data_IF_479568722193
#
_entry.id   IF_479568722193
#
_cell.length_a   1.000
_cell.length_b   1.000
_cell.length_c   1.000
_cell.angle_alpha   90.00
_cell.angle_beta   90.00
_cell.angle_gamma   90.00
#
_symmetry.space_group_name_H-M   'P 1'
#
loop_
_entity.id
_entity.type
_entity.pdbx_description
1 polymer ?
#
# COMPACT_ATOMS: atom_id res chain seq x y z
N UNK A 1 -7.72 -27.44 -33.63
CA UNK A 1 -7.26 -26.02 -32.79
C UNK A 1 -7.92 -25.61 -32.71
N UNK A 2 -8.14 -25.47 -31.60
CA UNK A 2 -9.60 -24.88 -30.22
C UNK A 2 -8.18 -23.75 -29.64
N UNK A 3 -8.35 -22.76 -29.63
CA UNK A 3 -7.60 -22.31 -28.66
C UNK A 3 -8.98 -22.26 -27.48
N UNK A 4 -7.98 -22.95 -26.31
CA UNK A 4 -8.73 -22.47 -24.72
C UNK A 4 -8.18 -21.13 -24.64
N UNK A 5 -9.14 -19.97 -24.75
CA UNK A 5 -9.01 -18.99 -24.54
C UNK A 5 -9.20 -18.64 -22.36
N UNK A 6 -8.73 -19.46 -21.82
CA UNK A 6 -9.11 -19.22 -20.48
C UNK A 6 -8.95 -18.11 -19.57
N UNK A 7 -10.15 -17.26 -19.49
CA UNK A 7 -10.38 -16.19 -18.87
C UNK A 7 -9.65 -17.11 -17.24
N UNK A 8 -8.53 -16.83 -16.86
CA UNK A 8 -8.06 -17.26 -15.44
C UNK A 8 -9.43 -16.41 -14.71
N UNK A 9 -10.08 -17.20 -13.97
CA UNK A 9 -10.83 -16.78 -12.37
C UNK A 9 -10.07 -15.21 -11.77
N UNK A 10 -10.06 -14.34 -11.50
CA UNK A 10 -9.76 -13.43 -10.66
C UNK A 10 -9.44 -13.77 -9.35
N UNK A 11 -7.68 -13.54 -9.01
CA UNK A 11 -7.15 -13.97 -7.62
C UNK A 11 -7.80 -12.68 -6.69
N UNK A 12 -8.07 -14.05 -5.66
CA UNK A 12 -8.43 -12.87 -4.17
C UNK A 12 -8.06 -11.31 -4.25
N UNK A 13 -6.37 -11.72 -4.61
CA UNK A 13 -5.86 -9.84 -4.74
C UNK A 13 -6.06 -9.28 -5.58
N UNK A 14 -6.61 -9.61 -6.91
CA UNK A 14 -6.61 -9.06 -7.98
C UNK A 14 -8.61 -8.42 -7.65
N UNK A 15 -9.15 -9.27 -6.84
CA UNK A 15 -10.63 -8.83 -6.38
C UNK A 15 -10.53 -8.11 -5.53
N UNK A 16 -10.05 -8.20 -4.43
CA UNK A 16 -9.49 -6.56 -3.70
C UNK A 16 -9.25 -5.69 -3.90
N UNK A 17 -8.20 -5.68 -4.87
CA UNK A 17 -7.92 -4.16 -5.95
C UNK A 17 -9.07 -3.90 -6.39
N UNK A 18 -9.63 -4.36 -7.15
CA UNK A 18 -11.11 -4.16 -8.13
C UNK A 18 -12.35 -3.48 -6.99
N UNK A 19 -12.47 -4.16 -6.03
CA UNK A 19 -13.13 -4.26 -5.33
C UNK A 19 -13.08 -2.53 -4.63
N UNK A 20 -11.93 -2.02 -4.22
CA UNK A 20 -11.00 -0.57 -3.83
C UNK A 20 -11.56 0.41 -5.03
N UNK A 21 -11.07 -0.11 -6.10
CA UNK A 21 -11.31 0.67 -7.37
C UNK A 21 -12.93 1.31 -7.44
N UNK A 22 -13.71 -0.42 -7.40
CA UNK A 22 -15.29 0.01 -7.53
C UNK A 22 -15.89 1.17 -6.85
N UNK A 23 -15.32 1.23 -5.52
CA UNK A 23 -15.74 2.55 -4.50
C UNK A 23 -15.92 3.65 -5.50
N UNK A 24 -14.69 3.75 -6.45
CA UNK A 24 -14.50 5.41 -6.93
C UNK A 24 -14.97 5.35 -8.01
N UNK A 25 -15.31 4.11 -8.75
CA UNK A 25 -16.09 3.99 -9.96
C UNK A 25 -17.84 4.18 -10.37
N UNK A 26 -18.01 5.45 -9.80
CA UNK A 26 -19.40 5.67 -9.44
C UNK A 26 -20.00 5.27 -10.48
N UNK A 27 -19.99 5.46 -11.73
CA UNK A 27 -20.74 5.18 -13.12
C UNK A 27 -20.72 3.94 -13.51
N UNK A 28 -19.88 3.26 -13.08
CA UNK A 28 -19.52 1.38 -13.67
C UNK A 28 -18.59 1.61 -15.01
N UNK A 29 -18.07 2.41 -14.99
CA UNK A 29 -17.06 2.76 -16.39
C UNK A 29 -15.98 2.21 -16.58
N UNK A 30 -15.45 1.24 -15.56
CA UNK A 30 -14.19 0.87 -15.46
C UNK A 30 -13.29 1.29 -15.70
N UNK A 31 -13.69 2.91 -15.38
CA UNK A 31 -12.34 3.76 -14.94
C UNK A 31 -12.41 4.87 -14.42
N UNK A 32 -11.47 5.17 -13.70
CA UNK A 32 -11.64 6.34 -12.56
C UNK A 32 -10.90 7.66 -13.60
N UNK A 33 -11.07 9.29 -12.44
CA UNK A 33 -10.18 10.01 -12.97
C UNK A 33 -8.79 9.61 -12.56
N UNK A 34 -7.60 10.34 -13.08
CA UNK A 34 -6.18 10.01 -12.51
C UNK A 34 -6.17 10.65 -11.07
N UNK A 35 -6.85 11.71 -11.02
CA UNK A 35 -6.79 12.21 -9.65
C UNK A 35 -7.23 11.57 -8.35
N UNK A 36 -8.26 10.45 -8.51
CA UNK A 36 -8.37 9.26 -7.56
C UNK A 36 -7.27 8.18 -7.41
N UNK A 37 -6.20 8.61 -8.13
CA UNK A 37 -5.89 7.03 -8.21
C UNK A 37 -4.85 7.04 -6.53
N UNK A 38 -4.37 8.14 -5.72
CA UNK A 38 -3.37 7.97 -4.58
C UNK A 38 -4.70 7.77 -3.56
N UNK A 39 -5.49 8.12 -3.68
CA UNK A 39 -6.56 7.64 -2.56
C UNK A 39 -7.37 6.20 -2.58
N UNK A 40 -6.98 5.61 -3.92
CA UNK A 40 -7.97 4.29 -4.03
C UNK A 40 -5.98 3.31 -3.63
N UNK A 41 -5.39 4.12 -4.04
CA UNK A 41 -3.72 2.97 -3.85
C UNK A 41 -3.93 3.20 -1.70
N UNK A 42 -4.09 4.07 -1.13
CA UNK A 42 -3.92 4.02 0.07
C UNK A 42 -5.44 3.50 0.88
N UNK A 43 -6.11 3.46 0.13
CA UNK A 43 -7.25 2.30 0.50
C UNK A 43 -7.07 1.13 0.96
N UNK A 44 -6.09 0.36 0.10
CA UNK A 44 -5.71 -0.76 -0.50
C UNK A 44 -4.72 -1.17 1.03
N UNK A 45 -4.49 -0.13 1.45
CA UNK A 45 -3.09 -0.06 2.86
C UNK A 45 -2.25 0.12 2.34
N UNK A 46 -1.66 0.60 1.30
CA UNK A 46 -0.17 0.81 0.97
C UNK A 46 0.37 2.39 0.82
N UNK A 47 1.35 2.28 1.17
CA UNK A 47 1.70 3.74 1.51
C UNK A 47 2.50 4.20 0.39
N UNK A 48 2.51 5.22 0.12
CA UNK A 48 2.71 5.74 -1.37
C UNK A 48 3.96 7.44 -1.05
N UNK A 49 4.89 7.62 -1.58
CA UNK A 49 5.18 9.09 -1.71
C UNK A 49 4.63 9.86 -2.86
N UNK A 50 5.13 10.97 -3.08
CA UNK A 50 3.97 11.46 -4.00
C UNK A 50 4.36 11.19 -5.28
N UNK A 51 5.77 11.20 -5.23
CA UNK A 51 6.97 10.61 -6.33
C UNK A 51 7.01 9.32 -6.83
N UNK A 52 6.49 8.27 -5.87
CA UNK A 52 5.92 7.17 -6.47
C UNK A 52 4.49 7.54 -7.25
N UNK A 53 3.37 7.90 -6.46
CA UNK A 53 2.42 8.67 -7.40
C UNK A 53 2.59 8.70 -8.86
N UNK A 54 3.41 9.63 -9.06
CA UNK A 54 3.63 10.15 -10.37
C UNK A 54 4.03 8.95 -11.18
N UNK A 55 5.10 8.19 -10.39
CA UNK A 55 5.61 6.77 -11.32
C UNK A 55 4.57 6.00 -11.79
N UNK A 56 3.33 5.76 -10.76
CA UNK A 56 2.50 4.90 -11.11
C UNK A 56 1.44 5.09 -12.44
N UNK A 57 1.03 7.08 -12.26
CA UNK A 57 0.27 7.80 -13.42
C UNK A 57 1.42 7.32 -14.48
N UNK A 58 2.35 7.61 -14.34
CA UNK A 58 2.97 7.64 -15.79
C UNK A 58 2.49 5.94 -16.53
N UNK A 59 2.62 5.08 -15.64
CA UNK A 59 2.34 3.54 -16.04
C UNK A 59 1.14 3.00 -16.17
N UNK A 60 0.24 3.78 -15.68
CA UNK A 60 -1.25 3.52 -15.90
C UNK A 60 -2.30 4.85 -16.51
N UNK A 61 -2.11 5.54 -16.92
CA UNK A 61 -2.49 6.27 -17.67
C UNK A 61 -2.89 6.35 -18.79
N UNK A 62 -4.12 6.82 -18.95
CA UNK A 62 -4.55 6.92 -20.54
C UNK A 62 -4.32 8.85 -20.40
N UNK A 63 -3.15 9.21 -21.04
CA UNK A 63 -3.30 10.70 -20.53
C UNK A 63 -4.17 11.51 -21.85
N UNK A 64 -4.70 10.71 -22.76
CA UNK A 64 -5.98 11.47 -23.16
C UNK A 64 -7.28 11.96 -22.72
N UNK A 65 -7.66 11.38 -21.95
CA UNK A 65 -8.61 10.91 -21.53
C UNK A 65 -8.52 11.68 -19.65
N UNK A 66 -7.56 11.42 -19.29
CA UNK A 66 -7.29 12.05 -17.75
C UNK A 66 -7.55 10.37 -17.47
N UNK A 67 -7.65 9.49 -17.44
CA UNK A 67 -8.33 8.44 -16.48
C UNK A 67 -7.42 7.57 -16.50
N UNK A 68 -7.69 6.86 -15.30
CA UNK A 68 -7.29 5.49 -15.72
C UNK A 68 -8.22 4.07 -15.55
N UNK A 69 -8.04 3.08 -16.27
CA UNK A 69 -8.86 1.93 -16.34
C UNK A 69 -8.65 0.96 -15.43
N UNK A 70 -9.75 0.09 -14.83
CA UNK A 70 -9.48 -0.93 -13.88
C UNK A 70 -8.12 -1.99 -14.09
N UNK A 71 -8.25 -2.51 -15.93
CA UNK A 71 -7.89 -3.61 -16.27
C UNK A 71 -6.09 -2.93 -15.84
N UNK A 72 -5.69 -1.98 -16.54
CA UNK A 72 -4.41 -1.46 -16.00
C UNK A 72 -4.24 -1.27 -14.66
N UNK A 73 -4.97 -0.75 -13.80
CA UNK A 73 -4.90 -0.57 -12.13
C UNK A 73 -4.69 -1.92 -11.59
N UNK A 74 -5.63 -3.11 -12.05
CA UNK A 74 -5.12 -4.31 -11.19
C UNK A 74 -3.79 -5.01 -11.47
N UNK A 75 -3.62 -5.11 -13.56
CA UNK A 75 -2.53 -5.44 -13.44
C UNK A 75 -1.72 -5.05 -12.60
N UNK A 76 -1.27 -3.58 -12.73
CA UNK A 76 0.18 -2.89 -12.01
C UNK A 76 -0.11 -3.44 -10.45
N UNK A 77 -0.82 -2.67 -9.65
CA UNK A 77 -1.03 -3.18 -8.30
C UNK A 77 -0.69 -4.64 -7.83
N UNK A 78 -1.25 -5.16 -8.42
CA UNK A 78 -1.28 -6.71 -8.17
C UNK A 78 0.18 -7.30 -8.45
N UNK A 79 0.89 -6.82 -9.48
CA UNK A 79 2.33 -6.79 -9.42
C UNK A 79 2.99 -6.32 -8.25
N UNK A 80 3.00 -4.88 -8.10
CA UNK A 80 3.77 -4.04 -7.09
C UNK A 80 3.35 -4.86 -5.81
N UNK A 81 2.33 -5.14 -5.22
CA UNK A 81 1.96 -5.32 -4.40
C UNK A 81 2.80 -7.19 -4.12
N UNK A 82 2.62 -8.18 -4.81
CA UNK A 82 2.76 -9.33 -5.21
C UNK A 82 4.78 -9.07 -5.22
N UNK A 83 5.41 -8.19 -6.01
CA UNK A 83 6.77 -7.76 -5.31
C UNK A 83 7.06 -6.87 -4.17
N UNK A 84 6.31 -7.17 -3.00
CA UNK A 84 6.01 -6.28 -1.69
C UNK A 84 6.00 -4.48 -1.27
N UNK A 85 6.18 -4.14 -2.63
CA UNK A 85 6.30 -2.41 -3.19
C UNK A 85 4.87 -2.03 -1.93
N UNK A 86 5.40 -0.68 -1.44
CA UNK A 86 4.28 -0.07 -0.86
C UNK A 86 3.55 -0.25 0.36
N UNK A 87 4.36 -1.05 0.97
CA UNK A 87 3.90 -2.08 2.16
C UNK A 87 4.43 -1.09 2.57
N UNK A 88 3.40 -0.67 3.96
CA UNK A 88 3.77 -0.28 5.30
C UNK A 88 5.00 -0.63 5.98
N UNK A 89 6.26 0.67 6.62
CA UNK A 89 7.03 0.04 7.54
C UNK A 89 6.19 -0.58 8.72
N UNK A 90 7.07 -1.98 9.19
CA UNK A 90 6.66 -2.64 10.36
C UNK A 90 6.87 -1.78 11.73
N UNK A 91 6.13 -1.74 12.97
CA UNK A 91 6.38 -1.11 14.46
C UNK A 91 7.28 -0.73 14.39
N UNK A 92 8.28 -2.18 14.53
CA UNK A 92 10.07 -2.21 15.35
C UNK A 92 10.62 -0.95 14.39
N UNK A 93 10.23 -0.87 13.06
CA UNK A 93 11.19 0.09 12.04
C UNK A 93 10.87 1.40 12.18
N UNK A 94 9.65 2.04 12.15
CA UNK A 94 9.33 2.77 12.97
C UNK A 94 9.64 3.28 14.14
N UNK A 95 9.18 2.81 15.20
CA UNK A 95 10.54 2.74 16.30
C UNK A 95 11.82 2.91 16.23
N UNK A 96 12.30 2.56 15.67
CA UNK A 96 13.79 2.30 15.35
C UNK A 96 13.80 4.08 14.78
N UNK A 97 13.58 4.67 13.77
CA UNK A 97 13.16 5.54 13.43
C UNK A 97 13.33 6.80 13.98
N UNK A 98 12.00 6.58 15.41
CA UNK A 98 12.08 7.46 16.08
C UNK A 98 12.60 7.80 17.14
N UNK A 99 13.46 6.80 17.43
CA UNK A 99 14.65 6.65 18.47
C UNK A 99 16.02 7.49 17.78
N UNK A 100 16.58 7.31 16.67
CA UNK A 100 17.08 8.31 16.13
C UNK A 100 16.85 9.95 16.16
N UNK A 101 15.55 10.17 15.91
CA UNK A 101 15.39 11.26 16.28
C UNK A 101 15.27 11.78 18.23
N UNK A 102 15.50 10.70 19.54
CA UNK A 102 15.44 10.65 20.43
C UNK A 102 16.90 9.99 20.77
N UNK A 103 18.16 10.43 21.37
CA UNK A 103 19.21 10.39 21.41
C UNK A 103 19.69 9.72 22.93
N UNK A 104 18.77 10.74 23.76
CA UNK A 104 18.75 10.57 25.00
C UNK A 104 17.81 9.29 25.26
N UNK A 105 16.65 8.95 24.41
CA UNK A 105 15.83 8.20 25.31
C UNK A 105 14.92 8.80 26.16
N UNK A 106 14.66 9.79 25.52
CA UNK A 106 13.27 10.46 26.47
C UNK A 106 11.66 10.10 26.84
N UNK A 107 11.63 8.65 25.37
CA UNK A 107 10.59 7.94 24.74
C UNK A 107 9.58 9.13 24.17
N UNK A 108 9.98 10.14 23.85
CA UNK A 108 9.23 11.44 22.66
C UNK A 108 10.11 12.18 22.01
N UNK A 109 9.69 13.00 20.84
CA UNK A 109 10.51 14.14 20.57
C UNK A 109 9.52 15.06 20.70
N UNK A 110 10.42 16.16 20.71
CA UNK A 110 9.65 17.76 20.65
C UNK A 110 9.07 18.35 19.39
N UNK A 111 7.80 19.15 19.30
CA UNK A 111 7.04 19.19 17.85
C UNK A 111 8.33 19.87 16.83
N UNK A 112 8.62 20.92 17.32
CA UNK A 112 10.08 21.73 16.48
C UNK A 112 10.87 20.32 15.75
N UNK A 113 11.38 19.03 16.70
CA UNK A 113 12.54 18.74 16.03
C UNK A 113 12.01 17.76 15.11
N UNK A 114 10.78 16.87 15.57
CA UNK A 114 10.32 16.58 13.91
C UNK A 114 9.47 17.11 13.16
N UNK A 115 9.08 18.61 13.51
CA UNK A 115 8.80 19.12 12.23
C UNK A 115 10.01 19.79 11.41
N UNK A 116 11.26 19.92 12.07
CA UNK A 116 12.51 19.94 11.13
C UNK A 116 13.19 18.77 10.38
N UNK A 117 13.08 17.71 11.64
CA UNK A 117 13.12 16.12 10.59
C UNK A 117 12.66 16.08 9.31
N UNK A 118 10.99 16.71 9.04
CA UNK A 118 10.53 16.16 7.93
C UNK A 118 10.16 17.36 7.00
N UNK A 119 10.84 17.91 7.30
CA UNK A 119 10.84 19.29 6.50
C UNK A 119 12.46 19.28 5.70
N UNK A 120 13.57 17.95 6.13
CA UNK A 120 14.61 18.46 6.05
C UNK A 120 15.36 16.64 5.05
N UNK A 121 14.11 15.51 5.61
CA UNK A 121 14.53 14.45 5.08
C UNK A 121 13.70 13.78 4.37
N UNK A 122 14.01 13.53 3.52
CA UNK A 122 13.55 12.88 2.68
C UNK A 122 12.62 13.37 1.35
N UNK A 123 11.35 13.19 1.32
CA UNK A 123 10.56 14.32 0.36
C UNK A 123 9.73 15.40 1.61
N UNK A 124 10.34 16.49 1.35
CA UNK A 124 10.15 17.59 2.31
C UNK A 124 8.16 17.60 2.29
N UNK A 125 7.59 17.76 3.72
CA UNK A 125 6.41 17.85 3.93
C UNK A 125 6.47 19.31 3.75
N UNK A 126 5.03 19.84 2.91
CA UNK A 126 4.63 21.38 3.29
C UNK A 126 4.29 21.65 4.94
N UNK A 127 3.87 22.75 5.35
CA UNK A 127 3.78 23.50 6.63
C UNK A 127 2.75 23.17 6.89
N UNK A 128 1.55 23.08 6.38
CA UNK A 128 -0.03 22.41 6.14
C UNK A 128 0.30 20.64 6.55
N UNK A 129 0.65 20.15 6.05
CA UNK A 129 1.08 18.55 6.51
C UNK A 129 1.45 18.57 7.24
N UNK A 130 2.47 19.53 7.80
CA UNK A 130 2.86 19.05 9.14
C UNK A 130 2.06 19.42 10.04
N UNK A 131 1.39 20.57 10.35
CA UNK A 131 0.33 21.21 11.58
C UNK A 131 -0.85 20.66 11.13
N UNK A 132 -1.37 19.79 10.30
CA UNK A 132 -2.25 18.82 10.11
C UNK A 132 -1.80 17.37 10.93
N UNK A 133 -0.84 16.45 10.47
CA UNK A 133 -0.09 15.70 11.38
C UNK A 133 0.11 16.30 12.77
N UNK A 134 0.20 17.06 13.10
CA UNK A 134 0.76 17.85 14.74
C UNK A 134 -0.08 17.63 15.54
N UNK A 135 -1.46 17.97 14.97
CA UNK A 135 -2.61 18.28 15.46
C UNK A 135 -3.53 16.52 16.27
N UNK A 136 -2.70 15.08 15.66
CA UNK A 136 -3.17 14.18 15.80
C UNK A 136 -1.97 13.83 16.85
N UNK A 137 -0.30 13.67 16.61
CA UNK A 137 0.41 13.38 17.41
C UNK A 137 0.89 13.93 18.37
N UNK A 138 0.94 15.19 18.46
CA UNK A 138 1.52 16.41 19.35
C UNK A 138 0.31 16.85 20.44
N UNK A 139 0.89 16.73 21.96
CA UNK A 139 0.21 16.85 22.64
C UNK A 139 -0.08 18.53 23.19
N UNK A 140 -1.08 19.01 22.62
CA UNK A 140 -1.34 20.45 22.83
C UNK A 140 -0.70 21.44 24.09
N UNK A 141 -0.38 20.54 24.97
CA UNK A 141 0.17 21.72 26.21
C UNK A 141 1.50 21.45 26.15
N UNK A 142 2.27 20.10 26.61
CA UNK A 142 3.60 19.71 26.39
C UNK A 142 4.30 20.06 25.04
N UNK A 143 3.48 19.68 23.65
CA UNK A 143 4.20 19.99 22.61
C UNK A 143 5.15 18.95 22.38
N UNK A 144 4.64 17.72 23.17
CA UNK A 144 5.37 16.53 22.75
C UNK A 144 4.93 15.30 22.03
N UNK A 145 5.64 14.46 21.15
CA UNK A 145 5.03 13.65 20.31
C UNK A 145 5.43 12.29 21.42
N UNK A 146 4.77 11.27 21.69
CA UNK A 146 4.65 10.09 22.45
C UNK A 146 5.16 9.00 21.22
N UNK A 147 6.03 8.84 20.82
CA UNK A 147 6.06 7.57 19.32
C UNK A 147 5.60 6.81 19.51
N UNK A 148 5.79 5.95 20.42
CA UNK A 148 4.87 4.72 21.19
C UNK A 148 3.90 4.42 20.78
N UNK A 149 2.73 5.94 21.55
CA UNK A 149 1.43 6.17 21.09
C UNK A 149 1.14 6.61 19.78
N UNK A 150 2.04 7.50 18.92
CA UNK A 150 1.62 7.37 18.09
C UNK A 150 1.80 6.33 16.48
N UNK A 151 2.89 5.61 17.01
CA UNK A 151 3.02 4.68 16.00
C UNK A 151 1.65 3.42 16.11
N UNK A 152 1.46 3.40 17.28
CA UNK A 152 -0.13 2.78 17.61
C UNK A 152 -1.32 3.47 16.71
N UNK A 153 -0.97 4.59 16.62
CA UNK A 153 -2.03 5.30 15.64
C UNK A 153 -1.89 5.46 14.58
N UNK A 154 -0.64 5.17 13.85
CA UNK A 154 -0.22 4.88 12.55
C UNK A 154 -0.70 3.68 11.79
N UNK A 155 -0.62 2.38 12.72
CA UNK A 155 -0.80 1.09 12.18
C UNK A 155 -2.40 1.00 11.86
N UNK A 156 -2.59 0.88 10.58
CA UNK A 156 -3.99 0.43 10.00
C UNK A 156 -3.92 -1.32 10.28
N UNK A 157 -5.50 -1.52 11.38
CA UNK A 157 -5.23 -2.79 11.78
C UNK A 157 -6.47 -3.56 11.05
N UNK A 158 -6.00 -4.23 9.91
CA UNK A 158 -6.49 -4.59 8.81
C UNK A 158 -6.11 -6.34 9.12
N UNK A 159 -7.80 -7.30 8.57
CA UNK A 159 -7.77 -8.60 8.83
C UNK A 159 -6.41 -9.28 7.48
N UNK A 160 -6.32 -10.56 7.67
CA UNK A 160 -5.91 -11.29 7.03
C UNK A 160 -5.87 -11.73 5.72
N UNK A 161 -7.70 -11.00 5.70
CA UNK A 161 -8.44 -11.88 4.39
C UNK A 161 -8.62 -10.15 3.51
N UNK A 162 -8.49 -9.38 4.30
CA UNK A 162 -8.35 -7.86 3.69
C UNK A 162 -6.69 -6.88 3.61
N UNK A 163 -5.93 -7.53 4.25
CA UNK A 163 -4.50 -7.13 3.81
C UNK A 163 -3.86 -7.74 2.53
N UNK A 164 -4.00 -7.01 1.78
CA UNK A 164 -3.45 -6.85 0.46
C UNK A 164 -2.03 -8.19 0.01
N UNK A 165 -0.97 -7.80 0.94
CA UNK A 165 0.48 -8.11 1.14
C UNK A 165 0.29 -9.67 2.08
N UNK A 166 -0.62 -9.91 2.99
CA UNK A 166 -0.79 -11.53 3.72
C UNK A 166 -1.52 -12.36 2.54
N UNK A 167 -2.63 -11.92 1.62
CA UNK A 167 -2.94 -11.95 0.51
C UNK A 167 -2.27 -12.62 -0.79
N UNK A 168 -1.33 -11.68 -1.48
CA UNK A 168 -0.05 -11.82 -1.89
C UNK A 168 1.09 -12.82 -1.25
N UNK A 169 1.32 -13.45 -0.40
CA UNK A 169 2.01 -13.72 0.75
C UNK A 169 1.44 -15.55 0.50
N UNK A 170 0.30 -15.73 0.48
CA UNK A 170 -0.30 -16.71 0.64
C UNK A 170 -0.78 -17.36 -0.62
N UNK A 171 -1.01 -16.84 -1.46
CA UNK A 171 -0.64 -17.00 -2.83
C UNK A 171 0.34 -17.79 -3.74
N UNK A 172 1.60 -17.20 -3.31
CA UNK A 172 3.34 -17.11 -3.73
C UNK A 172 3.34 -18.17 -3.21
N UNK A 173 3.01 -18.94 -1.80
CA UNK A 173 3.27 -19.94 -0.71
C UNK A 173 2.29 -21.37 -1.93
N UNK A 174 1.02 -20.80 -2.04
CA UNK A 174 0.43 -21.58 -2.52
C UNK A 174 0.83 -22.04 -3.90
N UNK A 175 1.88 -21.22 -4.80
CA UNK A 175 1.98 -21.81 -6.05
C UNK A 175 3.50 -22.65 -6.17
N UNK A 176 4.15 -22.37 -4.67
CA UNK A 176 5.35 -23.03 -4.63
C UNK A 176 5.04 -24.54 -3.31
N UNK A 177 4.23 -24.74 -2.82
CA UNK A 177 3.65 -26.56 -2.58
C UNK A 177 2.86 -26.92 -3.51
N UNK A 178 2.24 -26.58 -4.86
CA UNK A 178 2.35 -27.34 -5.89
C UNK A 178 3.60 -28.23 -6.75
N UNK A 179 4.10 -29.10 -6.05
CA UNK A 179 4.52 -30.54 -6.60
C UNK A 179 4.15 -31.55 -7.45
N UNK A 180 4.40 -32.22 -8.19
CA UNK A 180 3.68 -33.59 -8.70
C UNK A 180 2.00 -34.30 -8.23
N UNK A 181 1.38 -33.57 -9.34
CA UNK A 181 0.44 -35.03 -9.91
C UNK A 181 1.32 -35.66 -10.42
N UNK A 182 1.39 -37.27 -9.86
CA UNK A 182 2.05 -37.87 -10.15
C UNK A 182 1.64 -39.15 -11.49
N UNK A 183 2.08 -38.41 -12.21
CA UNK A 183 2.37 -39.22 -13.53
C UNK A 183 3.27 -40.71 -13.56
N UNK A 184 2.51 -41.62 -12.94
CA UNK A 184 2.53 -42.99 -13.41
C UNK A 184 1.44 -44.15 -13.43
N UNK A 185 1.60 -44.58 -14.44
CA UNK A 185 1.41 -45.91 -15.29
C UNK A 185 -0.53 -46.14 -15.25
N UNK A 186 -1.07 -46.11 -16.08
CA UNK A 186 -1.61 -47.19 -17.10
C UNK A 186 -1.74 -47.17 -18.05
N UNK A 187 -0.21 -47.79 -18.40
CA UNK A 187 0.32 -48.37 -19.50
C UNK A 187 0.89 -49.50 -18.76
N UNK A 188 0.49 -50.52 -17.78
CA UNK A 188 0.87 -51.87 -17.48
C UNK A 188 0.12 -52.07 -17.20
N UNK A 189 -1.27 -52.71 -17.62
CA UNK A 189 -2.43 -54.28 -17.54
C UNK A 189 -3.33 -54.05 -18.46
#
# INVERSE_FOLDING_TARGET
LKTVTGSLEPTLLEKRISDAFDVFDNARSHEVDVRELGTIIRSLGCVISETELQEIQVEVEDVENNCVTQERFVQYMAKAISEQKFKPADPEDLLQAFQLLDPDNHGYIMRADMEKSLMEIGEPFTKEEIDEMMSVACDPVTNKINYEHYINSLIIHLSDDENVYKIAEQLEANKTKTPFRQKFMKDFI
#
